data_IF_686767123639
#
_entry.id   IF_686767123639
#
_cell.length_a   1.000
_cell.length_b   1.000
_cell.length_c   1.000
_cell.angle_alpha   90.00
_cell.angle_beta   90.00
_cell.angle_gamma   90.00
#
_symmetry.space_group_name_H-M   'P 1'
#
loop_
_entity.id
_entity.type
_entity.pdbx_description
1 polymer ?
#
# COMPACT_ATOMS: atom_id res chain seq x y z
N UNK A 1 34.01 22.03 21.88
CA UNK A 1 33.63 23.35 20.43
C UNK A 1 31.92 22.88 20.54
N UNK A 2 31.34 23.91 20.89
CA UNK A 2 30.37 23.80 20.51
C UNK A 2 29.47 24.05 19.16
N UNK A 3 28.90 23.04 18.75
CA UNK A 3 27.90 23.38 17.40
C UNK A 3 26.89 23.95 17.78
N UNK A 4 26.31 24.71 17.00
CA UNK A 4 24.96 25.46 17.41
C UNK A 4 24.44 24.94 15.69
N UNK A 5 23.55 24.17 15.15
CA UNK A 5 22.69 23.82 14.36
C UNK A 5 21.42 24.74 14.59
N UNK A 6 21.49 25.01 13.33
CA UNK A 6 20.26 25.77 12.65
C UNK A 6 19.41 25.61 12.01
N UNK A 7 18.09 24.85 12.53
CA UNK A 7 17.31 24.34 11.64
C UNK A 7 16.56 25.19 10.46
N UNK A 8 16.79 25.28 9.50
CA UNK A 8 15.82 26.09 8.31
C UNK A 8 14.83 25.60 8.30
N UNK A 9 13.92 26.22 8.31
CA UNK A 9 12.15 25.80 8.04
C UNK A 9 12.14 24.79 6.55
N UNK A 10 12.54 23.43 6.82
CA UNK A 10 11.80 22.38 5.90
C UNK A 10 10.82 22.08 5.41
N UNK A 11 10.67 22.97 4.67
CA UNK A 11 8.54 22.47 3.77
C UNK A 11 8.79 21.02 3.41
N UNK A 12 8.26 20.47 4.33
CA UNK A 12 7.47 19.24 4.59
C UNK A 12 7.10 18.82 2.96
N UNK A 13 7.59 18.42 1.66
CA UNK A 13 7.21 17.82 0.70
C UNK A 13 6.64 16.40 1.21
N UNK A 14 5.24 16.65 0.27
CA UNK A 14 4.76 14.90 0.56
C UNK A 14 5.27 14.46 -0.78
N UNK A 15 5.88 13.35 -0.37
CA UNK A 15 6.40 12.21 -1.55
C UNK A 15 5.35 11.41 -2.12
N UNK A 16 5.30 11.90 -3.30
CA UNK A 16 3.59 11.05 -4.15
C UNK A 16 3.86 9.86 -3.49
N UNK A 17 2.49 9.22 -3.30
CA UNK A 17 1.88 8.38 -2.46
C UNK A 17 2.54 6.57 -3.55
N UNK A 18 2.36 5.86 -2.40
CA UNK A 18 2.23 4.37 -3.00
C UNK A 18 1.09 3.86 -3.83
N UNK A 19 1.46 2.82 -4.25
CA UNK A 19 0.32 1.98 -5.19
C UNK A 19 -1.00 2.04 -4.04
N UNK A 20 -2.08 2.38 -4.52
CA UNK A 20 -3.67 1.57 -4.27
C UNK A 20 -4.08 0.30 -4.05
N UNK A 21 -4.63 -0.75 -3.11
CA UNK A 21 -4.96 -1.92 -3.22
C UNK A 21 -6.11 -1.70 -4.20
N UNK A 22 -6.96 -0.99 -4.83
CA UNK A 22 -7.35 -0.89 -5.98
C UNK A 22 -6.63 -0.94 -7.14
N UNK A 23 -5.66 -0.43 -7.48
CA UNK A 23 -4.52 -0.59 -8.71
C UNK A 23 -4.00 -1.60 -8.53
N UNK A 24 -4.05 -2.11 -7.67
CA UNK A 24 -3.50 -3.78 -7.43
C UNK A 24 -4.19 -4.94 -7.88
N UNK A 25 -5.70 -4.50 -7.96
CA UNK A 25 -7.02 -5.59 -7.70
C UNK A 25 -7.10 -5.28 -9.51
N UNK A 26 -6.71 -4.45 -10.31
CA UNK A 26 -7.19 -3.59 -10.97
C UNK A 26 -6.10 -4.03 -12.49
N UNK A 27 -4.97 -4.02 -11.98
CA UNK A 27 -3.70 -4.67 -13.16
C UNK A 27 -4.07 -6.34 -12.66
N UNK A 28 -4.74 -6.92 -11.46
CA UNK A 28 -4.62 -8.34 -11.91
C UNK A 28 -5.55 -8.90 -12.42
N UNK A 29 -6.81 -7.93 -12.45
CA UNK A 29 -7.83 -8.48 -13.31
C UNK A 29 -7.58 -8.28 -14.85
N UNK A 30 -6.80 -6.90 -15.00
CA UNK A 30 -6.54 -7.35 -16.62
C UNK A 30 -5.61 -8.39 -17.19
N UNK A 31 -4.56 -8.60 -16.48
CA UNK A 31 -3.80 -10.41 -16.79
C UNK A 31 -4.44 -11.86 -17.00
N UNK A 32 -5.69 -11.43 -16.62
CA UNK A 32 -6.35 -12.89 -16.46
C UNK A 32 -6.52 -13.45 -15.28
N UNK A 33 -6.25 -12.69 -13.51
CA UNK A 33 -6.48 -13.36 -12.36
C UNK A 33 -8.38 -13.47 -12.32
N UNK A 34 -8.20 -14.88 -12.14
CA UNK A 34 -9.92 -15.25 -11.39
C UNK A 34 -9.97 -14.81 -10.53
N UNK A 35 -11.84 -13.91 -9.88
CA UNK A 35 -11.90 -14.30 -9.02
C UNK A 35 -11.28 -14.88 -7.02
N UNK A 36 -11.42 -16.15 -7.72
CA UNK A 36 -10.85 -16.78 -6.55
C UNK A 36 -9.41 -16.62 -6.25
N UNK A 37 -8.24 -16.47 -7.58
CA UNK A 37 -7.01 -16.20 -7.50
C UNK A 37 -6.75 -14.54 -6.46
N UNK A 38 -8.07 -13.68 -7.04
CA UNK A 38 -7.91 -12.39 -6.04
C UNK A 38 -8.30 -12.44 -4.69
N UNK A 39 -9.48 -13.61 -4.34
CA UNK A 39 -9.30 -14.02 -2.99
C UNK A 39 -8.44 -14.41 -2.44
N UNK A 40 -7.87 -15.70 -3.02
CA UNK A 40 -6.35 -15.83 -2.18
C UNK A 40 -5.12 -15.33 -2.25
N UNK A 41 -4.94 -14.37 -3.15
CA UNK A 41 -3.41 -13.13 -3.16
C UNK A 41 -4.46 -12.29 -2.04
N UNK A 42 -5.31 -11.45 -1.71
CA UNK A 42 -5.62 -10.95 -0.56
C UNK A 42 -5.95 -11.49 0.88
N UNK A 43 -6.05 -12.41 0.89
CA UNK A 43 -6.13 -13.34 1.98
C UNK A 43 -4.53 -13.73 2.24
N UNK A 44 -3.71 -14.06 2.03
CA UNK A 44 -2.33 -13.78 1.61
C UNK A 44 -1.68 -12.76 2.19
N UNK A 45 -2.17 -11.52 1.57
CA UNK A 45 -1.65 -10.23 1.88
C UNK A 45 -2.38 -10.03 3.76
N UNK A 46 -3.35 -9.92 3.25
CA UNK A 46 -3.81 -10.03 4.82
C UNK A 46 -3.11 -10.93 6.14
N UNK A 47 -2.83 -12.02 6.02
CA UNK A 47 -2.14 -13.07 6.60
C UNK A 47 -0.85 -12.48 6.91
N UNK A 48 -0.39 -11.99 5.78
CA UNK A 48 1.26 -11.15 6.00
C UNK A 48 1.53 -9.94 7.01
N UNK A 49 -0.17 -9.36 7.16
CA UNK A 49 0.00 -8.09 7.93
C UNK A 49 -0.05 -6.77 7.13
N UNK A 50 0.50 -7.04 5.42
CA UNK A 50 0.83 -6.02 4.93
C UNK A 50 -0.68 -5.15 4.40
N UNK A 51 -1.88 -5.44 4.91
CA UNK A 51 -2.92 -4.75 4.72
C UNK A 51 -3.62 -5.11 5.99
N UNK A 52 -4.26 -3.92 6.59
CA UNK A 52 -5.01 -3.81 7.64
C UNK A 52 -6.48 -3.36 6.80
N UNK A 53 -7.20 -4.21 6.30
CA UNK A 53 -8.44 -4.47 6.35
C UNK A 53 -9.09 -5.49 6.35
N UNK A 54 -10.50 -5.53 6.69
CA UNK A 54 -11.14 -6.60 6.66
C UNK A 54 -11.80 -7.30 4.93
N UNK A 55 -11.92 -8.57 4.96
CA UNK A 55 -12.29 -9.09 3.46
C UNK A 55 -13.48 -9.55 3.66
N UNK A 56 -14.82 -9.20 3.22
CA UNK A 56 -15.99 -9.44 3.47
C UNK A 56 -16.37 -9.96 1.95
N UNK A 57 -16.93 -11.47 1.75
CA UNK A 57 -17.65 -12.17 0.29
C UNK A 57 -19.23 -12.15 0.92
N UNK A 58 -19.62 -11.21 -0.19
CA UNK A 58 -21.09 -11.03 -0.22
C UNK A 58 -21.65 -12.00 -1.79
#
# INVERSE_FOLDING_TARGET
>A
SKVEVQEGRGALAVVGGGVTIGEVVYGLNTIGATPRDLISILQVIKAAGAMQAELELI
#
